data_IF_988705159744
#
_entry.id   IF_988705159744
#
_cell.length_a   1.000
_cell.length_b   1.000
_cell.length_c   1.000
_cell.angle_alpha   90.00
_cell.angle_beta   90.00
_cell.angle_gamma   90.00
#
_symmetry.space_group_name_H-M   'P 1'
#
loop_
_entity.id
_entity.type
_entity.pdbx_description
1 polymer ?
#
# COMPACT_ATOMS: atom_id res chain seq x y z
N UNK A 1 10.00 -17.80 -6.30
CA UNK A 1 9.11 -15.83 -6.50
C UNK A 1 9.63 -15.75 -5.13
N UNK A 2 11.38 -15.19 -4.70
CA UNK A 2 11.14 -14.64 -3.11
C UNK A 2 11.48 -12.96 -3.96
N UNK A 3 10.74 -12.19 -4.36
CA UNK A 3 10.74 -11.00 -4.60
C UNK A 3 10.25 -10.20 -3.97
N UNK A 4 10.29 -9.84 -2.67
CA UNK A 4 9.94 -9.03 -1.61
C UNK A 4 10.27 -10.19 -0.66
N UNK A 5 11.21 -9.58 0.37
CA UNK A 5 11.54 -10.56 1.19
C UNK A 5 11.13 -9.72 2.88
N UNK A 6 10.73 -11.05 3.77
CA UNK A 6 9.68 -10.67 4.29
C UNK A 6 7.91 -11.12 4.31
N UNK A 7 7.20 -11.13 2.98
CA UNK A 7 6.00 -11.99 2.33
C UNK A 7 6.42 -13.59 2.66
N UNK A 8 5.08 -14.06 3.38
CA UNK A 8 5.31 -15.53 3.43
C UNK A 8 4.34 -15.82 2.79
N UNK A 9 4.78 -17.50 2.26
CA UNK A 9 4.23 -18.11 0.95
C UNK A 9 2.41 -17.57 1.03
N UNK A 10 1.70 -18.56 2.40
CA UNK A 10 0.34 -18.53 2.08
C UNK A 10 0.24 -17.09 2.01
N UNK A 11 0.82 -15.72 2.43
CA UNK A 11 0.21 -14.82 2.05
C UNK A 11 0.31 -14.03 0.93
N UNK A 12 1.30 -14.74 0.36
CA UNK A 12 1.02 -14.45 -1.52
C UNK A 12 0.04 -15.53 -1.73
N UNK A 13 -0.19 -16.28 -1.38
CA UNK A 13 -1.14 -17.27 -1.85
C UNK A 13 -2.73 -16.39 -1.77
N UNK A 14 -2.87 -15.96 -0.84
CA UNK A 14 -3.69 -15.43 -0.43
C UNK A 14 -4.69 -14.32 -0.88
N UNK A 15 -3.25 -13.39 -1.07
CA UNK A 15 -3.74 -12.23 -2.20
C UNK A 15 -3.72 -12.47 -3.34
N UNK A 16 -3.20 -13.51 -4.07
CA UNK A 16 -3.22 -13.96 -5.74
C UNK A 16 -4.98 -14.91 -5.62
N UNK A 17 -5.70 -15.15 -4.61
CA UNK A 17 -6.42 -15.82 -4.35
C UNK A 17 -7.79 -14.77 -4.83
N UNK A 18 -7.19 -13.28 -3.60
CA UNK A 18 -8.65 -12.27 -3.56
C UNK A 18 -8.13 -11.24 -4.63
N UNK A 19 -6.49 -11.43 -5.57
CA UNK A 19 -6.68 -10.99 -6.70
C UNK A 19 -7.26 -10.99 -8.07
N UNK A 20 -6.40 -12.17 -7.77
CA UNK A 20 -6.62 -13.07 -9.13
C UNK A 20 -5.08 -12.53 -10.35
N UNK A 21 -5.40 -12.82 -11.48
CA UNK A 21 -4.00 -12.55 -12.06
C UNK A 21 -3.84 -11.16 -12.38
N UNK A 22 -2.82 -10.48 -12.03
CA UNK A 22 -2.21 -9.18 -12.38
C UNK A 22 -2.18 -8.62 -13.55
N UNK A 23 -1.80 -9.52 -14.75
CA UNK A 23 -2.51 -9.89 -16.20
C UNK A 23 -3.96 -8.72 -16.55
N UNK A 24 -5.03 -9.01 -15.76
CA UNK A 24 -6.30 -8.53 -15.72
C UNK A 24 -6.33 -6.10 -15.61
N UNK A 25 -5.40 -6.33 -14.67
CA UNK A 25 -5.23 -4.67 -14.76
C UNK A 25 -4.38 -3.64 -15.68
N UNK A 26 -4.63 -2.81 -15.92
CA UNK A 26 -3.89 -2.40 -16.75
C UNK A 26 -3.33 -0.63 -15.99
N UNK A 27 -3.90 -0.55 -14.60
CA UNK A 27 -3.44 0.84 -13.84
C UNK A 27 -3.64 0.22 -12.25
N UNK A 28 -2.03 0.01 -11.23
CA UNK A 28 -2.13 0.05 -10.17
C UNK A 28 -3.39 0.25 -9.55
N UNK A 29 -4.15 1.53 -9.65
CA UNK A 29 -5.07 2.23 -9.08
C UNK A 29 -6.38 1.54 -9.16
N UNK A 30 -6.13 0.60 -10.23
CA UNK A 30 -7.39 -0.58 -10.15
C UNK A 30 -7.84 -1.70 -9.19
N UNK A 31 -6.22 -1.92 -8.74
CA UNK A 31 -6.20 -2.54 -7.75
C UNK A 31 -6.33 -2.23 -6.45
N UNK A 32 -6.25 -0.62 -6.09
CA UNK A 32 -5.99 0.15 -4.96
C UNK A 32 -7.79 0.11 -4.68
N UNK A 33 -8.37 0.58 -5.94
CA UNK A 33 -9.60 0.97 -5.77
C UNK A 33 -10.95 -0.85 -5.30
N UNK A 34 -10.22 -1.95 -6.11
CA UNK A 34 -10.22 -3.21 -5.72
C UNK A 34 -10.07 -3.55 -4.30
N UNK A 35 -9.03 -3.10 -4.01
CA UNK A 35 -8.59 -2.91 -1.95
C UNK A 35 -9.71 -1.98 -1.42
N UNK A 36 -10.25 -1.40 -2.05
CA UNK A 36 -10.85 -0.29 -1.31
C UNK A 36 -10.46 0.79 -0.77
N UNK A 37 -8.93 0.77 -0.89
CA UNK A 37 -8.20 1.76 0.01
C UNK A 37 -7.96 3.59 -1.01
N UNK A 38 -8.97 3.82 -1.62
CA UNK A 38 -8.57 5.08 -1.86
C UNK A 38 -9.45 6.07 -0.78
N UNK A 39 -9.30 7.31 -0.91
CA UNK A 39 -9.49 7.98 0.00
C UNK A 39 -10.75 8.68 -0.88
N UNK A 40 -11.85 8.63 0.48
CA UNK A 40 -12.88 9.21 0.20
C UNK A 40 -13.33 10.33 0.87
N UNK A 41 -13.33 12.10 0.49
CA UNK A 41 -13.52 13.00 0.78
C UNK A 41 -15.52 12.65 1.77
N UNK A 42 -15.35 13.38 2.97
CA UNK A 42 -16.13 13.47 4.25
C UNK A 42 -16.81 14.81 4.33
N UNK A 43 -16.93 15.87 2.99
CA UNK A 43 -17.40 17.35 3.09
C UNK A 43 -19.02 17.18 2.40
N UNK A 44 -19.98 17.85 3.29
CA UNK A 44 -20.80 18.45 3.16
C UNK A 44 -20.57 19.93 2.57
N UNK A 45 -21.75 20.27 1.90
CA UNK A 45 -21.41 21.67 1.51
C UNK A 45 -20.93 22.81 2.48
N UNK A 46 -21.18 22.56 3.85
CA UNK A 46 -20.75 23.24 4.60
C UNK A 46 -20.00 23.47 5.68
N UNK A 47 -19.46 21.68 5.38
CA UNK A 47 -18.28 21.15 6.35
C UNK A 47 -17.61 20.30 5.28
N UNK A 48 -16.09 20.67 5.56
CA UNK A 48 -15.23 19.84 5.20
C UNK A 48 -14.75 18.94 6.30
N UNK A 49 -15.21 17.94 6.34
CA UNK A 49 -14.90 16.55 7.23
C UNK A 49 -13.48 16.11 6.57
N UNK A 50 -12.72 15.02 7.89
CA UNK A 50 -11.77 14.32 7.53
C UNK A 50 -11.66 13.26 6.70
N UNK A 51 -10.64 13.20 5.47
CA UNK A 51 -10.76 12.14 4.79
C UNK A 51 -10.92 10.84 5.35
N UNK A 52 -11.26 9.37 4.73
CA UNK A 52 -11.30 8.15 5.14
C UNK A 52 -11.30 7.24 3.99
N UNK A 53 -10.57 6.10 4.29
CA UNK A 53 -10.21 5.37 3.20
C UNK A 53 -12.02 4.68 2.68
N UNK A 54 -12.29 4.46 1.40
CA UNK A 54 -13.77 4.11 0.94
C UNK A 54 -13.98 2.87 1.61
N UNK A 55 -13.64 1.93 1.80
CA UNK A 55 -14.07 0.27 1.76
C UNK A 55 -14.90 0.09 1.18
N UNK A 56 -15.17 0.38 0.38
CA UNK A 56 -16.23 0.20 -1.12
C UNK A 56 -15.37 -1.02 -1.86
N UNK A 57 -14.13 -1.53 -1.77
CA UNK A 57 -13.34 -2.80 -1.87
C UNK A 57 -13.73 -3.97 -1.75
N UNK A 58 -13.18 -5.14 -1.62
CA UNK A 58 -13.13 -6.54 -1.10
C UNK A 58 -12.42 -6.23 0.42
N UNK A 59 -13.34 -6.72 1.59
CA UNK A 59 -13.07 -7.12 2.54
C UNK A 59 -11.75 -7.66 3.11
N UNK A 60 -11.70 -8.61 2.55
CA UNK A 60 -11.27 -10.09 2.92
C UNK A 60 -9.31 -9.57 2.11
N UNK A 61 -9.32 -9.23 0.83
CA UNK A 61 -8.31 -8.72 0.32
C UNK A 61 -7.58 -7.38 1.19
N UNK A 62 -8.85 -6.39 1.79
CA UNK A 62 -7.68 -5.86 2.85
C UNK A 62 -6.97 -6.36 3.86
N UNK A 63 -8.06 -6.88 4.52
CA UNK A 63 -7.60 -7.75 5.71
C UNK A 63 -6.45 -8.64 5.65
N UNK A 64 -6.05 -9.64 3.99
CA UNK A 64 -5.25 -9.91 4.46
C UNK A 64 -4.12 -9.12 3.94
N UNK A 65 -4.05 -7.83 3.30
CA UNK A 65 -3.24 -6.86 2.93
C UNK A 65 -2.35 -6.31 4.35
N UNK A 66 -3.99 -5.84 5.77
CA UNK A 66 -3.03 -5.62 6.88
C UNK A 66 -2.29 -6.91 7.24
N UNK A 67 -2.82 -8.04 7.38
CA UNK A 67 -1.85 -9.14 8.16
C UNK A 67 -0.76 -9.15 7.57
N UNK A 68 -0.72 -9.49 6.28
CA UNK A 68 0.99 -9.34 5.43
C UNK A 68 1.71 -8.42 5.67
N UNK A 69 1.16 -7.28 6.17
CA UNK A 69 1.82 -5.87 6.42
C UNK A 69 2.53 -5.83 7.40
N UNK A 70 1.81 -6.57 8.72
CA UNK A 70 2.76 -6.63 10.17
C UNK A 70 4.16 -7.28 10.01
N UNK A 71 4.30 -8.86 9.35
CA UNK A 71 5.71 -9.25 9.50
C UNK A 71 6.50 -8.86 8.79
N UNK A 72 5.60 -8.05 7.23
CA UNK A 72 6.61 -7.26 5.96
C UNK A 72 7.39 -6.16 7.05
N UNK A 73 6.61 -5.70 7.87
CA UNK A 73 7.29 -4.17 8.31
C UNK A 73 8.41 -4.91 9.52
N UNK A 74 8.08 -6.21 9.72
CA UNK A 74 9.34 -6.42 11.31
C UNK A 74 11.09 -7.11 10.17
N UNK A 75 10.19 -7.62 9.14
CA UNK A 75 11.39 -8.16 8.59
C UNK A 75 12.27 -7.20 7.37
N UNK A 76 11.37 -6.49 6.84
CA UNK A 76 11.98 -5.72 5.78
C UNK A 76 12.09 -3.90 6.13
N UNK A 77 13.41 -3.70 6.16
CA UNK A 77 14.19 -2.40 6.42
C UNK A 77 13.51 -1.52 6.46
N UNK A 78 13.03 -1.93 4.70
CA UNK A 78 12.88 -0.47 3.80
C UNK A 78 11.38 -0.18 3.88
N UNK A 79 10.77 -1.16 4.05
CA UNK A 79 9.27 -1.08 4.52
C UNK A 79 8.74 -0.69 6.30
N UNK A 80 9.88 -0.86 7.26
CA UNK A 80 9.74 -0.48 8.60
C UNK A 80 10.30 1.30 8.50
N UNK A 81 11.24 1.83 7.60
CA UNK A 81 11.74 2.59 7.41
C UNK A 81 11.14 3.35 6.99
N UNK A 82 10.25 3.29 6.22
CA UNK A 82 8.65 3.91 5.41
C UNK A 82 7.53 4.57 6.47
N UNK A 83 7.79 2.82 7.23
CA UNK A 83 6.47 3.18 8.38
C UNK A 83 7.09 4.20 9.54
N UNK A 84 8.26 4.36 9.87
CA UNK A 84 8.51 5.37 11.06
C UNK A 84 8.33 6.97 10.02
N UNK A 85 9.14 6.74 9.11
CA UNK A 85 8.87 8.17 8.27
C UNK A 85 7.71 8.56 8.28
N UNK A 86 6.33 7.81 8.25
CA UNK A 86 4.99 8.09 7.59
C UNK A 86 4.45 8.57 9.53
N UNK A 87 5.13 7.62 10.11
CA UNK A 87 4.62 8.19 11.67
C UNK A 87 5.19 9.14 12.13
N UNK A 88 6.40 9.54 11.83
CA UNK A 88 7.39 11.00 12.33
C UNK A 88 8.10 11.83 12.01
N UNK A 89 6.72 11.58 10.87
CA UNK A 89 6.78 13.14 9.95
C UNK A 89 6.17 14.66 10.31
N UNK A 90 7.20 15.93 10.35
CA UNK A 90 6.75 16.90 10.52
C UNK A 90 4.96 17.42 10.02
N UNK A 91 4.87 17.11 8.69
CA UNK A 91 3.70 17.54 8.32
C UNK A 91 2.68 16.29 7.94
N UNK A 92 1.19 16.30 8.78
CA UNK A 92 0.11 15.09 8.86
C UNK A 92 1.24 13.87 9.34
N UNK A 93 1.24 13.98 10.76
CA UNK A 93 1.55 12.41 10.81
C UNK A 93 0.87 11.43 10.97
N UNK A 94 0.80 10.29 10.37
CA UNK A 94 -0.15 9.21 10.17
C UNK A 94 0.20 8.46 11.55
N UNK A 95 -1.37 7.67 12.30
CA UNK A 95 -1.17 7.02 13.31
C UNK A 95 -0.75 5.79 12.53
N UNK A 96 0.08 4.59 13.52
CA UNK A 96 0.02 3.62 13.06
C UNK A 96 -0.39 2.44 12.40
N UNK A 97 -1.77 2.78 12.08
CA UNK A 97 -2.99 2.17 11.96
C UNK A 97 -2.53 2.77 10.09
N UNK A 98 -3.06 3.73 9.87
CA UNK A 98 -2.78 4.57 8.70
C UNK A 98 -1.50 4.41 7.92
N UNK A 99 -0.54 4.65 8.75
CA UNK A 99 0.78 4.29 8.17
C UNK A 99 0.83 2.80 7.47
N UNK A 100 0.57 2.18 7.99
CA UNK A 100 0.20 0.76 7.52
C UNK A 100 -0.98 0.45 6.13
N UNK A 101 -1.53 1.16 6.35
CA UNK A 101 -2.89 1.48 5.19
C UNK A 101 -2.01 1.95 4.18
N UNK A 102 -1.41 3.10 4.42
CA UNK A 102 -0.56 3.68 3.34
C UNK A 102 0.47 2.72 2.86
N UNK A 103 1.22 1.87 3.69
CA UNK A 103 2.29 0.65 2.97
C UNK A 103 1.78 0.13 2.26
N UNK A 104 0.34 -0.65 2.88
CA UNK A 104 -1.01 -1.67 2.03
C UNK A 104 -0.69 -1.38 0.42
N UNK A 105 -1.36 0.23 0.08
CA UNK A 105 -0.92 0.64 -1.16
C UNK A 105 0.04 0.93 -2.04
N UNK A 106 1.29 1.11 -1.15
CA UNK A 106 2.50 1.13 -2.02
C UNK A 106 2.72 -0.43 -1.97
N UNK A 107 2.50 -1.49 -0.90
CA UNK A 107 2.30 -3.04 -1.45
C UNK A 107 1.88 -3.50 -2.92
N UNK A 108 0.69 -2.98 -3.26
CA UNK A 108 -0.02 -3.11 -4.29
C UNK A 108 0.21 -2.63 -5.47
N UNK A 109 1.43 -1.62 -5.61
CA UNK A 109 2.21 -0.91 -6.85
C UNK A 109 3.27 -1.53 -7.24
N UNK A 110 4.15 -2.09 -6.23
CA UNK A 110 5.00 -2.60 -5.92
C UNK A 110 4.52 -4.23 -6.63
N UNK A 111 3.98 -4.83 -6.16
CA UNK A 111 3.20 -6.13 -6.50
C UNK A 111 3.19 -6.13 -7.96
N UNK A 112 1.99 -4.92 -8.12
CA UNK A 112 1.73 -4.37 -9.96
C UNK A 112 3.02 -4.31 -10.91
N UNK A 113 4.11 -3.63 -10.39
CA UNK A 113 5.29 -3.29 -11.30
C UNK A 113 5.96 -4.52 -10.84
N UNK A 114 6.01 -5.38 -10.27
CA UNK A 114 7.19 -6.85 -10.25
C UNK A 114 6.19 -7.44 -11.13
N UNK A 115 4.57 -7.77 -11.28
CA UNK A 115 3.66 -9.31 -11.85
C UNK A 115 3.94 -8.29 -13.54
N UNK A 116 3.97 -7.01 -13.64
CA UNK A 116 3.66 -6.45 -15.24
C UNK A 116 4.63 -6.43 -15.88
N UNK A 117 5.99 -5.43 -15.17
CA UNK A 117 6.78 -5.01 -15.88
C UNK A 117 8.08 -5.79 -15.83
N UNK A 118 7.84 -6.89 -14.65
CA UNK A 118 9.10 -7.78 -14.69
C UNK A 118 10.33 -7.20 -14.01
N UNK A 119 10.11 -6.47 -13.05
CA UNK A 119 11.06 -5.11 -12.48
C UNK A 119 11.07 -6.72 -11.00
N UNK A 120 12.44 -6.23 -11.07
CA UNK A 120 12.56 -6.68 -9.37
C UNK A 120 12.16 -6.13 -8.68
N UNK A 121 11.99 -6.58 -7.36
CA UNK A 121 11.67 -5.31 -6.16
C UNK A 121 13.25 -4.14 -6.11
N UNK A 122 13.18 -3.36 -5.88
CA UNK A 122 14.26 -2.22 -5.67
C UNK A 122 13.79 -1.83 -4.39
N UNK A 123 14.49 -1.80 -3.10
CA UNK A 123 14.11 -0.93 -1.99
C UNK A 123 14.70 0.44 -2.49
N UNK A 124 15.64 0.46 -2.64
CA UNK A 124 16.29 2.18 -2.64
C UNK A 124 15.42 3.05 -4.05
N UNK A 125 14.49 2.28 -5.32
CA UNK A 125 14.09 2.79 -5.57
C UNK A 125 12.36 3.15 -5.21
N UNK A 126 11.92 2.64 -4.20
CA UNK A 126 11.18 2.43 -3.79
C UNK A 126 10.71 3.50 -2.19
N UNK A 127 11.77 4.10 -1.89
CA UNK A 127 11.99 5.08 -1.00
C UNK A 127 12.21 6.53 -1.70
N UNK A 128 12.70 6.50 -3.12
CA UNK A 128 13.20 7.51 -3.68
C UNK A 128 11.59 7.74 -4.51
N UNK A 129 10.83 7.24 -4.49
CA UNK A 129 9.72 7.31 -5.64
C UNK A 129 9.07 8.02 -3.98
N UNK A 130 8.94 7.67 -2.97
CA UNK A 130 8.15 8.21 -1.83
C UNK A 130 8.47 9.75 -1.36
N UNK A 131 9.75 9.67 -1.23
CA UNK A 131 10.25 11.27 -1.24
C UNK A 131 9.77 11.89 -2.38
N UNK A 132 10.07 11.65 -3.50
CA UNK A 132 9.81 12.65 -4.78
C UNK A 132 8.01 13.23 -4.56
N UNK A 133 7.18 12.36 -3.78
CA UNK A 133 5.88 12.18 -4.16
C UNK A 133 5.52 13.46 -3.03
N UNK A 134 6.60 13.10 -2.11
CA UNK A 134 6.01 14.34 -0.98
C UNK A 134 6.96 15.68 -1.55
N UNK A 135 7.73 15.64 -2.08
CA UNK A 135 7.89 16.82 -2.43
C UNK A 135 6.90 17.52 -3.59
N UNK A 136 6.49 16.33 -4.45
CA UNK A 136 5.32 17.20 -5.37
C UNK A 136 3.91 17.82 -4.45
N UNK A 137 3.72 16.96 -3.46
CA UNK A 137 2.56 17.02 -2.47
C UNK A 137 2.54 18.46 -1.47
N UNK A 138 4.06 18.82 -1.37
CA UNK A 138 4.15 19.84 -0.29
C UNK A 138 3.92 21.39 -1.26
#
# INVERSE_FOLDING_TARGET
MKTVDGLGDATIIDLLAEIGSFAHYRDPRQLVKLAGLTLKENSSGQRKGQKHISKRGRKRLRSVLFRAMIPLIRHNEAFRELHEYYTTRSVNPLTGKQSIVALCRKLLNVLFAICTKKQAFDAERMKQDVLSQVQRAA
#
